data_IF_773020290074
#
_entry.id   IF_773020290074
#
_cell.length_a   1.000
_cell.length_b   1.000
_cell.length_c   1.000
_cell.angle_alpha   90.00
_cell.angle_beta   90.00
_cell.angle_gamma   90.00
#
_symmetry.space_group_name_H-M   'P 1'
#
loop_
_entity.id
_entity.type
_entity.pdbx_description
1 polymer ?
#
# COMPACT_ATOMS: atom_id res chain seq x y z
N UNK A 1 -33.23 27.25 -44.62
CA UNK A 1 -32.56 27.73 -42.85
C UNK A 1 -32.83 27.87 -41.77
N UNK A 2 -32.91 26.22 -40.69
CA UNK A 2 -33.08 26.19 -39.72
C UNK A 2 -32.00 25.90 -38.87
N UNK A 3 -31.08 26.53 -38.36
CA UNK A 3 -30.35 26.24 -37.33
C UNK A 3 -30.65 25.14 -36.47
N UNK A 4 -30.10 23.82 -36.58
CA UNK A 4 -29.75 23.26 -35.10
C UNK A 4 -28.71 23.21 -34.63
N UNK A 5 -28.61 23.97 -33.91
CA UNK A 5 -27.29 23.86 -32.47
C UNK A 5 -27.97 22.78 -31.50
N UNK A 6 -27.01 22.04 -30.93
CA UNK A 6 -27.42 21.49 -29.77
C UNK A 6 -27.71 20.18 -30.17
N UNK A 7 -26.26 19.31 -29.99
CA UNK A 7 -25.83 18.17 -29.29
C UNK A 7 -24.44 17.77 -29.12
N UNK A 8 -23.68 18.81 -28.91
CA UNK A 8 -21.64 18.31 -29.33
C UNK A 8 -21.96 18.24 -27.75
N UNK A 9 -22.48 17.67 -26.81
CA UNK A 9 -21.95 17.85 -25.35
C UNK A 9 -22.87 16.69 -24.59
N UNK A 10 -22.31 15.58 -25.05
CA UNK A 10 -23.02 14.15 -24.09
C UNK A 10 -21.62 12.87 -24.01
N UNK A 11 -20.66 13.12 -24.36
CA UNK A 11 -19.45 12.56 -24.74
C UNK A 11 -18.21 12.84 -24.21
N UNK A 12 -17.75 13.35 -22.69
CA UNK A 12 -17.12 13.77 -21.88
C UNK A 12 -17.63 13.27 -20.57
N UNK A 13 -18.61 12.56 -20.00
CA UNK A 13 -18.86 11.86 -19.07
C UNK A 13 -18.68 10.72 -18.65
N UNK A 14 -16.93 10.86 -18.39
CA UNK A 14 -16.15 9.45 -17.88
C UNK A 14 -16.73 9.85 -16.45
N UNK A 15 -16.82 8.77 -16.19
CA UNK A 15 -17.22 8.39 -14.40
C UNK A 15 -15.85 8.70 -14.18
N UNK A 16 -15.62 10.29 -13.16
CA UNK A 16 -14.99 10.23 -12.24
C UNK A 16 -15.24 9.36 -10.80
N UNK A 17 -14.71 8.30 -11.05
CA UNK A 17 -14.63 7.17 -9.93
C UNK A 17 -13.77 7.92 -9.06
N UNK A 18 -13.97 8.85 -8.53
CA UNK A 18 -12.64 9.63 -7.35
C UNK A 18 -13.35 8.72 -6.25
N UNK A 19 -11.90 7.30 -6.01
CA UNK A 19 -12.01 6.79 -5.10
C UNK A 19 -11.48 7.38 -4.36
N UNK A 20 -12.17 8.43 -3.27
CA UNK A 20 -11.81 9.13 -2.26
C UNK A 20 -12.30 8.43 -0.98
N UNK A 21 -11.45 7.45 -0.28
CA UNK A 21 -11.67 6.51 0.81
C UNK A 21 -12.07 7.37 1.97
N UNK A 22 -13.25 7.20 2.53
CA UNK A 22 -13.62 8.15 3.69
C UNK A 22 -12.53 8.53 4.63
N UNK A 23 -12.58 9.45 4.85
CA UNK A 23 -11.66 10.22 6.37
C UNK A 23 -11.29 9.01 7.35
N UNK A 24 -12.16 8.68 7.41
CA UNK A 24 -12.32 7.61 8.49
C UNK A 24 -11.80 5.78 8.17
N UNK A 25 -11.47 5.80 7.04
CA UNK A 25 -10.64 4.76 6.37
C UNK A 25 -9.40 5.07 6.63
N UNK A 26 -9.44 6.57 6.12
CA UNK A 26 -7.55 7.00 6.19
C UNK A 26 -7.23 7.19 7.70
N UNK A 27 -7.88 7.54 8.44
CA UNK A 27 -7.71 7.69 10.02
C UNK A 27 -7.29 6.09 10.93
N UNK A 28 -7.72 4.89 9.79
CA UNK A 28 -7.90 3.86 10.51
C UNK A 28 -6.43 2.90 9.89
N UNK A 29 -6.23 3.42 8.73
CA UNK A 29 -4.36 3.35 8.14
C UNK A 29 -3.45 3.95 8.42
N UNK A 30 -3.63 4.99 9.28
CA UNK A 30 -2.60 5.90 9.78
C UNK A 30 -2.49 5.21 11.50
N UNK A 31 -3.40 5.02 12.01
CA UNK A 31 -3.50 4.47 13.34
C UNK A 31 -2.90 3.04 13.16
N UNK A 32 -3.06 2.18 12.38
CA UNK A 32 -2.32 0.50 12.01
C UNK A 32 -1.11 1.02 11.51
N UNK A 33 -0.53 1.99 10.92
CA UNK A 33 1.13 2.62 10.86
C UNK A 33 1.35 2.90 11.93
N UNK A 34 0.95 3.89 12.84
CA UNK A 34 1.45 4.92 13.82
C UNK A 34 1.63 3.32 15.22
N UNK A 35 0.87 2.04 15.29
CA UNK A 35 1.53 1.37 16.07
C UNK A 35 2.63 0.55 15.85
N UNK A 36 2.98 0.99 14.48
CA UNK A 36 4.81 0.27 14.25
C UNK A 36 5.78 1.02 14.09
N UNK A 37 5.62 2.51 14.95
CA UNK A 37 6.32 3.45 15.14
C UNK A 37 7.72 3.54 14.39
N UNK A 38 7.38 3.74 13.09
CA UNK A 38 7.86 4.83 12.21
C UNK A 38 7.52 6.76 12.10
N UNK A 39 8.51 7.98 12.04
CA UNK A 39 8.03 9.27 12.20
C UNK A 39 6.60 9.41 10.96
N UNK A 40 6.00 10.07 11.38
CA UNK A 40 4.95 10.39 10.06
C UNK A 40 5.79 11.19 8.88
N UNK A 41 7.34 11.66 9.50
CA UNK A 41 7.20 12.10 7.75
C UNK A 41 8.09 10.95 7.46
N UNK A 42 8.59 9.69 7.77
CA UNK A 42 9.08 8.48 7.56
C UNK A 42 8.36 7.88 6.17
N UNK A 43 7.15 7.97 7.16
CA UNK A 43 6.09 7.10 6.21
C UNK A 43 5.48 7.60 4.98
N UNK A 44 5.17 9.37 5.15
CA UNK A 44 4.91 10.18 4.20
C UNK A 44 5.75 10.08 3.06
N UNK A 45 7.36 9.96 3.27
CA UNK A 45 8.28 10.30 2.39
C UNK A 45 8.19 8.37 1.97
N UNK A 46 7.98 7.85 2.10
CA UNK A 46 7.64 6.36 1.75
C UNK A 46 6.61 5.89 1.31
N UNK A 47 5.42 6.63 1.29
CA UNK A 47 4.14 6.61 0.46
C UNK A 47 4.07 7.88 -0.69
N UNK A 48 4.55 8.48 -0.95
CA UNK A 48 5.42 9.20 -1.92
C UNK A 48 6.31 8.70 -3.12
N UNK A 49 7.18 7.93 -2.54
CA UNK A 49 8.13 7.04 -2.90
C UNK A 49 7.79 6.19 -3.45
N UNK A 50 6.16 5.40 -3.00
CA UNK A 50 6.05 4.09 -2.88
C UNK A 50 6.78 3.05 -2.38
N UNK A 51 8.19 3.42 -1.71
CA UNK A 51 9.23 2.56 -1.63
C UNK A 51 9.53 3.16 0.02
N UNK A 52 10.03 2.06 0.79
CA UNK A 52 10.58 2.06 1.97
C UNK A 52 12.33 2.30 2.07
N UNK A 53 12.38 3.45 1.73
CA UNK A 53 13.83 3.53 2.13
C UNK A 53 14.98 2.29 3.15
N UNK A 54 16.16 2.34 2.47
CA UNK A 54 16.94 1.69 3.65
C UNK A 54 17.56 2.12 4.81
N UNK A 55 16.75 1.40 5.88
CA UNK A 55 17.24 2.17 7.17
C UNK A 55 16.87 1.07 8.51
N UNK A 56 17.41 1.03 9.72
CA UNK A 56 16.85 0.67 10.83
C UNK A 56 15.47 0.73 11.29
N UNK A 57 15.37 1.78 11.46
CA UNK A 57 13.77 2.47 11.42
C UNK A 57 12.20 1.97 10.34
N UNK A 58 13.26 1.74 9.12
CA UNK A 58 11.87 1.38 8.03
C UNK A 58 11.94 -0.10 8.37
N UNK A 59 12.90 -0.97 8.44
CA UNK A 59 13.14 -2.06 8.49
C UNK A 59 12.54 -2.70 10.25
N UNK A 60 12.26 -2.12 10.98
CA UNK A 60 11.28 -2.26 12.49
C UNK A 60 9.88 -1.83 11.45
N UNK A 61 9.79 -0.85 11.39
CA UNK A 61 8.26 -0.46 10.47
C UNK A 61 7.90 -1.56 9.25
N UNK A 62 8.86 -2.53 8.72
CA UNK A 62 8.27 -3.12 7.42
C UNK A 62 8.15 -4.04 8.23
N UNK A 63 8.58 -4.46 9.16
CA UNK A 63 8.85 -5.72 10.28
C UNK A 63 6.99 -6.09 11.16
N UNK A 64 7.28 -5.17 11.36
CA UNK A 64 5.70 -4.66 12.23
C UNK A 64 4.21 -4.75 10.82
N UNK A 65 4.40 -4.38 10.12
CA UNK A 65 3.66 -4.47 9.25
C UNK A 65 3.07 -5.67 8.55
N UNK A 66 4.20 -6.16 8.13
CA UNK A 66 4.19 -7.86 7.73
C UNK A 66 3.83 -8.52 9.32
N UNK A 67 3.64 -8.17 10.51
CA UNK A 67 3.55 -9.54 11.07
C UNK A 67 1.93 -9.06 11.29
N UNK A 68 1.41 -7.54 10.93
CA UNK A 68 0.23 -6.94 11.19
C UNK A 68 -0.68 -7.64 9.61
N UNK A 69 0.12 -8.24 8.32
CA UNK A 69 -0.24 -8.91 8.02
C UNK A 69 -0.57 -10.27 7.86
N UNK A 70 0.22 -10.78 8.25
CA UNK A 70 0.38 -12.26 8.41
C UNK A 70 1.56 -12.77 7.59
N UNK A 71 1.73 -12.00 7.33
CA UNK A 71 3.29 -12.23 5.92
C UNK A 71 4.29 -13.38 6.50
N UNK A 72 4.24 -12.64 7.94
CA UNK A 72 5.76 -12.48 8.71
C UNK A 72 5.48 -12.64 10.05
N UNK A 73 5.82 -13.85 10.60
CA UNK A 73 5.61 -14.35 12.59
C UNK A 73 6.77 -13.24 13.17
N UNK A 74 6.22 -13.63 14.59
CA UNK A 74 6.93 -12.38 15.24
C UNK A 74 8.83 -12.57 15.61
N UNK A 75 9.07 -14.10 15.14
CA UNK A 75 10.61 -14.85 15.30
C UNK A 75 11.42 -14.05 13.56
N UNK A 76 10.71 -13.40 12.76
CA UNK A 76 11.04 -13.26 11.63
C UNK A 76 10.53 -14.46 10.21
N UNK A 77 10.48 -15.35 11.01
CA UNK A 77 9.79 -16.30 9.57
C UNK A 77 8.57 -16.02 8.51
N UNK A 78 8.81 -16.56 7.29
CA UNK A 78 8.07 -15.72 6.44
C UNK A 78 6.99 -17.37 6.29
N UNK A 79 5.74 -16.86 6.53
CA UNK A 79 4.81 -17.92 6.33
C UNK A 79 4.05 -17.89 5.08
N UNK A 80 4.25 -19.30 5.16
CA UNK A 80 3.73 -20.29 3.63
C UNK A 80 2.56 -20.15 3.05
N UNK A 81 1.67 -19.45 4.15
CA UNK A 81 0.13 -19.45 3.63
C UNK A 81 -0.41 -18.11 3.28
N UNK A 82 0.10 -18.14 1.30
CA UNK A 82 -0.36 -16.51 1.11
C UNK A 82 -1.70 -16.96 1.51
N UNK A 83 -2.48 -17.49 1.34
CA UNK A 83 -4.34 -17.65 1.48
C UNK A 83 -4.50 -16.68 3.02
N UNK A 84 -3.41 -16.95 3.56
CA UNK A 84 -3.69 -16.17 5.19
C UNK A 84 -3.68 -14.64 5.61
N UNK A 85 -3.02 -14.41 4.61
CA UNK A 85 -2.50 -12.94 4.60
C UNK A 85 -3.85 -12.18 4.63
N UNK A 86 -3.43 -11.33 5.18
CA UNK A 86 -4.50 -9.65 5.06
C UNK A 86 -3.87 -8.65 4.60
N UNK A 87 -3.48 -8.96 3.24
CA UNK A 87 -2.92 -7.51 2.58
C UNK A 87 -3.99 -6.60 2.41
N UNK A 88 -3.72 -5.46 2.73
CA UNK A 88 -4.60 -4.35 2.05
C UNK A 88 -4.33 -3.91 0.90
N UNK A 89 -5.60 -3.95 0.00
CA UNK A 89 -4.83 -3.32 -1.73
C UNK A 89 -6.27 -2.88 -2.26
N UNK A 90 -6.03 -1.75 -3.50
CA UNK A 90 -6.88 -1.29 -3.91
C UNK A 90 -6.80 -1.32 -5.31
N UNK A 91 -6.08 -2.55 -5.35
CA UNK A 91 -5.77 -3.05 -6.97
C UNK A 91 -6.81 -4.34 -6.85
N UNK A 92 -6.34 -4.73 -8.76
CA UNK A 92 -7.34 -5.62 -9.00
C UNK A 92 -7.10 -7.00 -8.16
N UNK A 93 -7.50 -7.92 -7.87
CA UNK A 93 -7.67 -8.95 -7.46
C UNK A 93 -6.61 -10.23 -7.78
N UNK A 94 -5.11 -9.54 -7.48
CA UNK A 94 -3.53 -10.26 -7.85
C UNK A 94 -2.77 -10.79 -6.58
N UNK A 95 -3.49 -10.14 -5.48
CA UNK A 95 -2.85 -10.54 -4.48
C UNK A 95 -2.00 -11.64 -3.94
N UNK A 96 -2.51 -12.50 -4.02
CA UNK A 96 -2.28 -14.37 -3.65
C UNK A 96 -0.68 -14.66 -4.99
N UNK A 97 -1.20 -14.06 -6.29
CA UNK A 97 0.25 -14.22 -7.27
C UNK A 97 0.97 -13.68 -7.09
N UNK A 98 1.14 -12.31 -6.77
CA UNK A 98 2.17 -10.85 -5.86
C UNK A 98 2.70 -11.78 -4.62
N UNK A 99 1.93 -12.27 -3.79
CA UNK A 99 2.32 -13.12 -2.55
C UNK A 99 3.52 -13.86 -2.44
N UNK A 100 2.99 -15.04 -3.45
CA UNK A 100 4.17 -16.41 -3.84
C UNK A 100 5.56 -15.78 -4.56
N UNK A 101 5.03 -14.90 -5.39
CA UNK A 101 6.41 -14.17 -5.66
C UNK A 101 7.31 -13.67 -4.92
N UNK A 102 6.61 -12.22 -3.35
CA UNK A 102 7.17 -11.68 -2.88
C UNK A 102 7.75 -12.42 -1.51
N UNK A 103 7.18 -13.08 -1.10
CA UNK A 103 7.46 -14.26 -0.15
C UNK A 103 9.10 -14.77 -0.20
N UNK A 104 9.33 -14.88 -1.31
CA UNK A 104 11.04 -15.57 -2.02
C UNK A 104 11.98 -14.60 -1.52
N UNK A 105 11.57 -13.47 -0.84
CA UNK A 105 12.81 -12.31 -1.19
C UNK A 105 13.16 -12.40 0.24
N UNK A 106 14.54 -12.65 0.48
CA UNK A 106 14.98 -12.61 1.92
C UNK A 106 16.27 -11.55 1.83
N UNK A 107 16.53 -10.96 3.01
CA UNK A 107 17.87 -10.25 3.27
C UNK A 107 18.34 -11.04 4.24
N UNK A 108 19.34 -9.81 4.72
CA UNK A 108 20.24 -10.40 5.70
C UNK A 108 19.47 -10.32 7.36
N UNK A 109 18.40 -9.46 7.63
CA UNK A 109 17.64 -9.81 8.94
C UNK A 109 16.21 -9.91 8.71
N UNK A 110 15.58 -10.46 9.64
CA UNK A 110 14.07 -10.06 9.16
C UNK A 110 14.00 -8.87 9.14
N UNK A 111 14.15 -7.88 9.76
CA UNK A 111 13.47 -6.43 9.04
C UNK A 111 13.82 -6.04 7.56
N UNK A 112 15.35 -6.81 7.71
CA UNK A 112 15.41 -5.92 5.97
C UNK A 112 14.58 -6.61 4.74
N UNK A 113 14.19 -8.45 5.41
CA UNK A 113 13.48 -9.46 4.76
C UNK A 113 12.20 -8.54 4.59
N UNK A 114 11.43 -8.13 6.19
CA UNK A 114 9.94 -7.74 5.40
C UNK A 114 9.97 -6.17 4.77
N UNK A 115 11.28 -5.58 4.66
CA UNK A 115 10.81 -4.45 3.74
C UNK A 115 11.58 -4.32 2.75
N UNK A 116 12.16 -5.64 2.11
CA UNK A 116 12.25 -6.21 1.16
C UNK A 116 10.37 -6.95 0.13
N UNK A 117 10.12 -7.43 0.73
CA UNK A 117 8.91 -8.21 0.71
C UNK A 117 7.68 -6.97 0.48
N UNK A 118 7.36 -5.81 1.50
CA UNK A 118 6.79 -4.69 1.54
C UNK A 118 7.13 -3.44 0.31
N UNK A 119 8.53 -3.61 0.19
CA UNK A 119 8.63 -2.88 -1.56
C UNK A 119 7.74 -3.65 -2.67
N UNK A 120 8.56 -4.82 -2.38
CA UNK A 120 7.73 -5.77 -3.65
C UNK A 120 6.58 -5.44 -3.78
N UNK A 121 5.88 -5.53 -2.45
CA UNK A 121 4.02 -5.53 -2.93
C UNK A 121 3.99 -4.22 -3.35
N UNK A 122 4.06 -2.89 -2.66
CA UNK A 122 4.68 -1.20 -3.30
C UNK A 122 4.43 -1.12 -4.80
N UNK A 123 5.49 -1.58 -5.33
CA UNK A 123 6.29 -2.22 -6.96
C UNK A 123 5.21 -2.63 -7.55
N UNK A 124 4.54 -3.66 -6.62
CA UNK A 124 3.19 -4.22 -8.15
C UNK A 124 1.85 -3.82 -7.51
N UNK A 125 1.78 -2.41 -7.08
CA UNK A 125 0.93 -1.85 -6.42
C UNK A 125 -0.30 -3.04 -5.64
N UNK A 126 -0.10 -3.82 -5.04
CA UNK A 126 -1.00 -4.93 -4.13
C UNK A 126 -0.72 -4.64 -2.61
N UNK A 127 -0.24 -3.52 -2.26
CA UNK A 127 -0.61 -2.62 -1.09
C UNK A 127 -0.68 -1.23 -0.73
N UNK A 128 -1.74 -1.02 -0.16
CA UNK A 128 -1.94 0.54 0.41
C UNK A 128 -1.47 0.75 1.40
N UNK A 129 -0.57 1.59 1.23
CA UNK A 129 -0.66 3.03 2.83
C UNK A 129 -1.57 4.16 2.94
N UNK A 130 -1.61 3.91 3.91
CA UNK A 130 -2.56 5.06 4.55
C UNK A 130 -2.89 6.67 3.53
N UNK A 131 -4.11 6.77 3.20
CA UNK A 131 -3.37 7.58 2.06
C UNK A 131 -3.58 9.33 3.18
N UNK A 132 -2.53 9.66 2.75
CA UNK A 132 -2.79 11.80 2.80
C UNK A 132 -3.44 12.54 2.25
N UNK A 133 -4.12 12.71 2.31
CA UNK A 133 -4.80 13.94 1.63
C UNK A 133 -3.23 15.26 0.87
N UNK A 134 -3.51 15.04 -0.52
CA UNK A 134 -2.48 15.74 -1.21
C UNK A 134 -3.55 17.14 -1.30
N UNK A 135 -2.77 18.11 0.09
CA UNK A 135 -2.75 19.61 0.22
C UNK A 135 -2.13 19.58 -1.15
N UNK A 136 -3.07 19.95 -2.24
CA UNK A 136 -2.72 21.13 -3.26
C UNK A 136 -2.12 22.18 -2.84
N UNK A 137 -1.40 22.19 -3.12
CA UNK A 137 -0.32 23.55 -3.17
C UNK A 137 -1.06 24.82 -3.74
#
# INVERSE_FOLDING_TARGET
>A
MKIYVICVVVFFLAPAVFASFSPLIEDDFHAYEADCGASDESIEAARRARQLPQSPQMNAFALCMMQKYKVMAADGSVNPDVRSYGIITDGPDNTWRVSEHCRTLNGNSAGETARMIMNCYLDNNQLVMGLTPRVSA
#
